data_IF_297427750863
#
_entry.id   IF_297427750863
#
_cell.length_a   1.000
_cell.length_b   1.000
_cell.length_c   1.000
_cell.angle_alpha   90.00
_cell.angle_beta   90.00
_cell.angle_gamma   90.00
#
_symmetry.space_group_name_H-M   'P 1'
#
loop_
_entity.id
_entity.type
_entity.pdbx_description
1 polymer ?
#
# COMPACT_ATOMS: atom_id res chain seq x y z
N UNK A 1 -18.83 1.36 50.14
CA UNK A 1 -17.75 1.19 50.04
C UNK A 1 -17.17 0.31 48.70
N UNK A 2 -16.26 0.40 47.93
CA UNK A 2 -15.60 -0.43 47.02
C UNK A 2 -15.73 -1.69 46.58
N UNK A 3 -16.18 -1.90 44.95
CA UNK A 3 -15.52 -2.18 44.17
C UNK A 3 -14.39 -3.95 44.58
N UNK A 4 -14.82 -4.99 43.84
CA UNK A 4 -13.70 -5.54 43.32
C UNK A 4 -14.19 -6.39 41.63
N UNK A 5 -13.36 -6.34 41.16
CA UNK A 5 -13.52 -6.87 39.23
C UNK A 5 -12.55 -8.26 39.57
N UNK A 6 -13.16 -9.44 38.68
CA UNK A 6 -12.21 -9.99 37.87
C UNK A 6 -12.49 -10.16 36.64
N UNK A 7 -11.98 -10.08 35.83
CA UNK A 7 -12.08 -10.13 34.08
C UNK A 7 -10.41 -11.52 34.14
N UNK A 8 -11.29 -12.42 33.29
CA UNK A 8 -9.87 -13.32 32.75
C UNK A 8 -10.07 -13.47 31.46
N UNK A 9 -9.02 -12.72 30.75
CA UNK A 9 -8.56 -12.85 29.75
C UNK A 9 -8.69 -13.89 28.86
N UNK A 10 -9.85 -14.09 27.25
CA UNK A 10 -9.59 -14.36 26.50
C UNK A 10 -8.46 -14.25 25.38
N UNK A 11 -7.22 -14.98 25.49
CA UNK A 11 -6.17 -15.01 24.56
C UNK A 11 -6.88 -14.44 23.24
N UNK A 12 -6.25 -14.31 22.28
CA UNK A 12 -6.86 -13.93 20.95
C UNK A 12 -5.69 -13.81 19.94
N UNK A 13 -5.12 -15.05 19.10
CA UNK A 13 -4.10 -15.08 18.40
C UNK A 13 -4.51 -14.36 17.11
N UNK A 14 -3.86 -13.59 16.66
CA UNK A 14 -3.76 -12.68 15.48
C UNK A 14 -4.30 -13.51 14.20
N UNK A 15 -5.64 -13.51 14.38
CA UNK A 15 -6.02 -13.77 12.42
C UNK A 15 -5.76 -12.72 11.38
N UNK A 16 -4.80 -13.31 10.74
CA UNK A 16 -4.97 -12.23 9.44
C UNK A 16 -5.74 -12.61 8.84
N UNK A 17 -6.70 -11.47 8.34
CA UNK A 17 -7.80 -11.04 7.77
C UNK A 17 -7.21 -11.76 6.15
N UNK A 18 -8.67 -12.81 5.92
CA UNK A 18 -8.78 -13.56 4.72
C UNK A 18 -8.91 -12.00 3.45
N UNK A 19 -9.53 -11.36 3.74
CA UNK A 19 -9.45 -9.77 2.97
C UNK A 19 -7.91 -9.04 2.26
N UNK A 20 -6.90 -9.59 2.98
CA UNK A 20 -5.81 -8.56 2.75
C UNK A 20 -5.18 -9.79 1.89
N UNK A 21 -5.23 -11.41 2.30
CA UNK A 21 -4.90 -11.98 1.12
C UNK A 21 -5.64 -12.07 -0.26
N UNK A 22 -6.82 -11.85 -0.52
CA UNK A 22 -7.40 -11.75 -1.34
C UNK A 22 -7.34 -10.25 -1.99
N UNK A 23 -6.94 -9.64 -1.51
CA UNK A 23 -6.73 -8.32 -2.24
C UNK A 23 -5.20 -8.33 -2.81
N UNK A 24 -4.32 -9.19 -1.79
CA UNK A 24 -3.02 -9.31 -2.76
C UNK A 24 -3.17 -10.59 -3.79
N UNK A 25 -4.02 -11.26 -3.92
CA UNK A 25 -3.88 -12.08 -4.36
C UNK A 25 -4.73 -11.99 -5.66
N UNK A 26 -5.82 -10.73 -6.22
CA UNK A 26 -6.23 -9.95 -7.12
C UNK A 26 -5.17 -8.96 -7.87
N UNK A 27 -4.46 -8.35 -6.89
CA UNK A 27 -3.53 -7.67 -7.45
C UNK A 27 -2.00 -8.32 -8.15
N UNK A 28 -1.64 -9.39 -7.56
CA UNK A 28 -1.11 -10.27 -8.38
C UNK A 28 -1.17 -10.26 -9.83
N UNK A 29 -2.50 -11.05 -9.58
CA UNK A 29 -3.24 -11.76 -10.80
C UNK A 29 -2.94 -10.76 -12.00
N UNK A 30 -3.66 -9.19 -11.81
CA UNK A 30 -3.86 -8.14 -12.56
C UNK A 30 -2.34 -7.65 -13.06
N UNK A 31 -0.94 -7.83 -11.85
CA UNK A 31 -0.24 -7.01 -12.26
C UNK A 31 0.40 -8.22 -12.90
N UNK A 32 0.69 -9.52 -12.81
CA UNK A 32 1.09 -10.58 -13.72
C UNK A 32 0.84 -10.80 -15.28
N UNK A 33 -0.59 -9.76 -15.50
CA UNK A 33 -1.43 -9.76 -16.49
C UNK A 33 -0.83 -8.79 -17.18
N UNK A 34 -0.59 -7.88 -16.94
CA UNK A 34 0.11 -6.19 -16.95
C UNK A 34 2.21 -6.49 -17.60
N UNK A 35 2.31 -7.14 -17.02
CA UNK A 35 3.93 -7.50 -17.34
C UNK A 35 4.47 -8.76 -18.59
N UNK A 36 3.28 -9.45 -18.48
CA UNK A 36 3.38 -10.35 -19.54
C UNK A 36 3.74 -10.10 -21.24
N UNK A 37 3.12 -8.92 -21.44
CA UNK A 37 2.99 -7.71 -22.74
C UNK A 37 4.90 -7.45 -22.93
N UNK A 38 5.68 -7.50 -21.85
CA UNK A 38 7.21 -6.81 -22.01
C UNK A 38 7.83 -7.80 -21.70
N UNK A 39 8.43 -8.77 -22.59
CA UNK A 39 9.22 -9.25 -23.18
C UNK A 39 10.81 -8.54 -23.25
N UNK A 40 11.25 -8.25 -22.18
CA UNK A 40 12.83 -8.07 -22.08
C UNK A 40 13.64 -8.88 -21.40
N UNK A 41 14.83 -9.18 -21.66
CA UNK A 41 15.87 -10.17 -21.43
C UNK A 41 16.71 -10.12 -19.91
N UNK A 42 16.98 -11.11 -19.45
CA UNK A 42 18.31 -11.11 -18.35
C UNK A 42 17.63 -10.63 -17.09
N UNK A 43 16.89 -12.35 -16.49
CA UNK A 43 17.29 -12.47 -15.14
C UNK A 43 17.21 -11.76 -14.00
N UNK A 44 16.78 -10.40 -14.14
CA UNK A 44 17.20 -9.39 -12.68
C UNK A 44 15.21 -8.75 -13.08
N UNK A 45 15.12 -9.14 -11.49
CA UNK A 45 13.99 -8.47 -11.23
C UNK A 45 13.72 -7.08 -11.49
N UNK A 46 12.75 -6.03 -11.88
CA UNK A 46 13.02 -4.69 -12.08
C UNK A 46 12.72 -4.06 -10.66
N UNK A 47 13.69 -3.02 -10.66
CA UNK A 47 13.62 -2.46 -9.23
C UNK A 47 12.67 -1.58 -9.31
N UNK A 48 11.31 -1.29 -8.20
CA UNK A 48 10.10 -0.57 -8.30
C UNK A 48 10.28 0.91 -8.49
N UNK A 49 9.94 1.73 -9.22
CA UNK A 49 9.88 3.08 -9.40
C UNK A 49 9.90 3.93 -8.92
N UNK A 50 10.51 4.79 -8.55
CA UNK A 50 11.05 6.34 -7.97
C UNK A 50 9.04 7.08 -7.53
N UNK A 51 9.22 6.83 -6.57
CA UNK A 51 8.50 7.69 -5.65
C UNK A 51 8.04 9.19 -5.61
N UNK A 52 7.23 9.85 -6.34
CA UNK A 52 7.62 11.36 -6.35
C UNK A 52 7.00 12.45 -5.23
N UNK A 53 6.13 11.76 -4.29
CA UNK A 53 5.57 12.32 -3.46
C UNK A 53 3.60 12.47 -3.57
N UNK A 54 3.10 12.24 -4.46
CA UNK A 54 1.82 12.03 -4.89
C UNK A 54 0.61 10.98 -3.83
N UNK A 55 0.34 11.61 -2.82
CA UNK A 55 -1.30 10.85 -1.65
C UNK A 55 -1.33 9.69 -3.01
N UNK A 56 -1.66 9.76 -4.21
CA UNK A 56 -2.30 8.54 -4.97
C UNK A 56 -1.76 7.53 -5.44
N UNK A 57 -0.52 7.74 -5.45
CA UNK A 57 0.21 6.19 -5.40
C UNK A 57 0.85 6.05 -4.23
N UNK A 58 0.85 6.33 -3.36
CA UNK A 58 1.64 6.54 -1.94
C UNK A 58 0.98 4.65 -1.96
N UNK A 59 -0.02 3.93 -2.22
CA UNK A 59 -0.46 2.15 -1.86
C UNK A 59 -0.02 2.03 -3.06
N UNK A 60 0.27 2.06 -4.27
CA UNK A 60 0.99 1.52 -5.27
C UNK A 60 2.23 1.50 -5.20
N UNK A 61 3.11 1.99 -4.49
CA UNK A 61 4.14 2.01 -4.55
C UNK A 61 4.95 1.50 -3.18
N UNK A 62 4.11 1.09 -2.16
CA UNK A 62 4.14 0.37 -1.49
C UNK A 62 3.74 -1.15 -1.80
N UNK A 63 3.06 -1.39 -2.42
CA UNK A 63 2.70 -2.89 -3.27
C UNK A 63 3.82 -3.03 -3.95
N UNK A 64 4.34 -2.20 -4.60
CA UNK A 64 5.36 -2.37 -5.48
C UNK A 64 6.79 -2.88 -4.81
N UNK A 65 7.08 -2.02 -3.96
CA UNK A 65 7.74 -2.59 -2.61
C UNK A 65 7.31 -4.09 -2.01
N UNK A 66 6.88 -4.20 -1.94
CA UNK A 66 6.26 -4.98 -1.06
C UNK A 66 6.30 -6.80 -1.93
N UNK A 67 6.04 -6.76 -3.04
CA UNK A 67 6.11 -7.64 -4.19
C UNK A 67 7.81 -7.67 -4.11
N UNK A 68 8.71 -6.80 -4.72
CA UNK A 68 10.00 -6.75 -4.55
C UNK A 68 10.67 -7.49 -3.48
N UNK A 69 10.36 -7.22 -2.29
CA UNK A 69 10.89 -7.60 -1.05
C UNK A 69 10.73 -9.11 -1.57
N UNK A 70 9.39 -9.90 -1.82
CA UNK A 70 9.13 -11.08 -1.60
C UNK A 70 9.75 -11.61 -2.80
N UNK A 71 10.12 -11.38 -3.67
CA UNK A 71 10.93 -12.23 -4.87
C UNK A 71 12.25 -11.98 -4.72
N UNK A 72 13.36 -10.59 -3.74
CA UNK A 72 14.13 -11.22 -3.03
C UNK A 72 14.08 -10.86 -1.67
N UNK A 73 14.09 -12.51 -0.77
CA UNK A 73 14.57 -12.16 0.51
C UNK A 73 15.37 -12.21 0.92
N UNK A 74 16.58 -11.94 0.37
CA UNK A 74 18.01 -11.80 1.30
C UNK A 74 18.38 -10.31 1.31
N UNK A 75 17.33 -9.63 0.50
CA UNK A 75 17.31 -7.76 0.46
C UNK A 75 16.54 -7.58 1.53
N UNK A 76 15.85 -8.05 2.55
CA UNK A 76 14.96 -7.94 3.07
C UNK A 76 14.49 -7.67 4.68
N UNK A 77 16.18 -7.50 5.48
CA UNK A 77 16.21 -7.46 6.76
C UNK A 77 15.40 -5.72 6.54
N UNK A 78 15.24 -5.69 7.96
CA UNK A 78 14.45 -3.96 8.12
C UNK A 78 15.05 -2.87 7.27
N UNK A 79 16.54 -3.14 7.82
CA UNK A 79 16.99 -1.93 7.33
C UNK A 79 17.50 -1.40 6.06
N UNK A 80 17.76 -2.92 5.48
CA UNK A 80 17.36 -2.84 3.94
C UNK A 80 16.25 -2.06 3.27
N UNK A 81 15.26 -2.49 3.98
CA UNK A 81 13.73 -2.63 3.51
C UNK A 81 13.94 -0.91 3.51
N UNK A 82 13.99 -0.56 4.31
CA UNK A 82 13.95 1.20 4.87
C UNK A 82 14.87 1.95 3.96
N UNK A 83 16.29 1.70 3.83
CA UNK A 83 17.13 1.91 2.86
C UNK A 83 16.69 2.54 1.54
N UNK A 84 16.47 1.31 0.89
CA UNK A 84 15.73 1.20 -0.21
C UNK A 84 14.08 1.87 -0.57
N UNK A 85 13.48 1.88 0.59
CA UNK A 85 12.22 3.02 0.12
C UNK A 85 12.68 4.18 0.15
N UNK A 86 13.38 4.51 1.17
CA UNK A 86 14.26 6.03 0.89
C UNK A 86 14.76 6.68 -0.16
N UNK A 87 15.74 5.23 -0.46
CA UNK A 87 16.05 5.63 -1.95
C UNK A 87 15.47 5.91 -3.38
N UNK A 88 14.42 5.53 -3.08
CA UNK A 88 13.41 5.88 -4.16
C UNK A 88 12.44 7.06 -4.05
N UNK A 89 12.45 7.45 -2.92
CA UNK A 89 11.98 8.71 -2.92
C UNK A 89 12.53 10.16 -3.60
N UNK A 90 11.66 10.72 -4.30
CA UNK A 90 12.08 11.86 -4.80
C UNK A 90 10.90 13.23 -4.96
N UNK A 91 11.17 13.75 -5.53
CA UNK A 91 10.02 15.13 -5.69
C UNK A 91 9.55 15.78 -4.20
N UNK A 92 8.73 15.68 -3.76
CA UNK A 92 8.02 16.27 -2.90
C UNK A 92 8.62 15.84 -1.40
N UNK A 93 8.61 14.77 -1.40
CA UNK A 93 9.36 13.75 0.23
C UNK A 93 11.17 14.03 -0.03
N UNK A 94 11.68 15.02 -0.13
CA UNK A 94 12.89 15.48 -0.05
C UNK A 94 13.17 15.68 1.19
N UNK A 95 12.41 16.78 1.85
CA UNK A 95 12.45 16.71 3.48
C UNK A 95 12.03 15.53 4.59
N UNK A 96 11.59 14.59 4.17
CA UNK A 96 10.96 13.66 4.95
C UNK A 96 12.11 12.60 4.72
N UNK A 97 12.22 12.52 3.45
CA UNK A 97 13.90 11.56 3.31
C UNK A 97 14.97 11.75 3.75
N UNK A 98 15.55 13.44 3.82
CA UNK A 98 16.31 13.72 4.62
C UNK A 98 16.71 13.41 6.61
N UNK A 99 15.04 14.16 6.94
CA UNK A 99 14.85 13.32 8.58
C UNK A 99 14.83 12.61 8.94
N UNK A 100 14.82 10.93 7.83
CA UNK A 100 14.82 9.78 8.14
C UNK A 100 16.12 9.43 8.00
N UNK A 101 16.64 9.50 6.90
CA UNK A 101 17.94 9.02 6.85
C UNK A 101 18.93 9.58 7.88
N UNK A 102 18.56 11.16 8.71
CA UNK A 102 19.37 11.37 9.91
C UNK A 102 19.14 10.50 10.91
N UNK A 103 18.03 10.28 11.29
CA UNK A 103 17.36 9.23 12.37
C UNK A 103 17.93 7.92 12.08
N UNK A 104 18.26 7.21 10.89
CA UNK A 104 18.74 6.16 10.79
C UNK A 104 20.43 5.87 10.81
N UNK A 105 20.82 6.97 10.27
CA UNK A 105 22.40 7.40 10.49
C UNK A 105 22.79 7.83 11.56
N UNK A 106 22.61 8.39 12.60
CA UNK A 106 23.11 9.64 13.56
C UNK A 106 24.58 9.55 13.71
N UNK A 107 25.24 10.50 13.75
CA UNK A 107 26.25 11.08 13.58
C UNK A 107 26.76 10.21 15.29
N UNK A 108 25.93 10.70 16.47
CA UNK A 108 26.03 10.42 17.93
C UNK A 108 25.53 8.86 17.80
N UNK A 109 26.31 7.70 17.99
CA UNK A 109 25.09 6.38 18.75
C UNK A 109 24.99 6.55 20.21
N UNK A 110 25.43 7.03 20.85
CA UNK A 110 25.08 7.12 22.54
C UNK A 110 23.87 8.03 22.63
N UNK A 111 22.90 8.73 21.65
CA UNK A 111 21.80 9.98 21.92
C UNK A 111 21.13 8.66 22.05
N UNK A 112 20.33 8.45 23.21
CA UNK A 112 18.60 7.71 23.71
C UNK A 112 18.09 7.76 22.94
N UNK A 113 17.43 8.89 21.92
CA UNK A 113 16.60 8.98 21.14
C UNK A 113 17.20 8.32 19.53
N UNK A 114 18.38 8.25 19.36
CA UNK A 114 18.73 7.47 17.97
C UNK A 114 18.81 5.87 17.75
N UNK A 115 18.78 5.43 19.49
CA UNK A 115 18.77 3.69 19.78
C UNK A 115 17.63 3.29 19.46
N UNK A 116 16.71 4.40 19.49
CA UNK A 116 15.14 4.03 19.43
C UNK A 116 14.38 3.68 17.91
N UNK A 117 15.10 4.65 16.83
CA UNK A 117 14.63 4.68 15.55
C UNK A 117 15.36 3.27 15.06
N UNK A 118 16.55 3.11 15.18
CA UNK A 118 17.82 1.62 15.37
C UNK A 118 16.92 0.76 15.21
N UNK A 119 15.91 0.58 16.52
CA UNK A 119 15.21 -0.74 16.89
C UNK A 119 13.77 -0.38 15.93
N UNK A 120 13.30 0.86 15.51
CA UNK A 120 12.49 0.77 14.43
C UNK A 120 11.68 -0.83 13.79
N UNK A 121 10.89 -1.47 13.85
CA UNK A 121 10.35 -2.31 12.35
C UNK A 121 9.71 -1.86 11.55
N UNK A 122 9.88 -2.95 10.63
CA UNK A 122 9.03 -2.36 9.12
C UNK A 122 8.78 -1.85 9.30
N UNK A 123 7.41 -2.38 9.56
CA UNK A 123 5.62 -2.12 10.56
C UNK A 123 5.65 -0.87 10.65
N UNK A 124 6.27 -0.42 11.82
CA UNK A 124 6.22 1.24 12.59
C UNK A 124 6.64 1.81 11.29
N UNK A 125 8.01 2.21 10.79
CA UNK A 125 8.22 2.88 9.53
C UNK A 125 7.39 2.79 8.46
N UNK A 126 6.70 1.68 8.11
CA UNK A 126 6.02 2.00 6.83
C UNK A 126 4.53 2.37 7.36
N UNK A 127 4.03 2.41 8.47
CA UNK A 127 2.51 3.14 9.00
C UNK A 127 2.89 5.20 9.32
N UNK A 128 4.40 5.32 9.79
CA UNK A 128 4.64 6.83 9.61
C UNK A 128 4.25 7.44 8.11
N UNK A 129 5.15 6.29 7.58
CA UNK A 129 5.07 6.93 6.01
C UNK A 129 3.53 6.72 5.23
N UNK A 130 2.89 6.03 5.61
CA UNK A 130 1.59 5.96 5.15
C UNK A 130 0.87 7.22 5.97
N UNK A 131 0.99 7.32 6.97
CA UNK A 131 0.69 8.78 7.95
C UNK A 131 0.60 10.20 7.07
N UNK A 132 1.97 10.02 6.72
CA UNK A 132 2.19 11.12 6.19
C UNK A 132 2.10 11.73 4.53
N UNK A 133 1.98 10.28 3.72
CA UNK A 133 2.15 10.02 1.84
C UNK A 133 0.45 9.54 1.91
N UNK A 134 -0.38 8.89 2.61
CA UNK A 134 -1.25 8.37 2.15
C UNK A 134 -2.25 9.44 2.49
N UNK A 135 -3.43 9.52 1.61
CA UNK A 135 -4.63 10.12 1.10
C UNK A 135 -5.39 9.84 2.86
N UNK A 136 -6.19 10.70 3.32
CA UNK A 136 -6.86 10.70 4.50
C UNK A 136 -7.54 9.65 4.56
N UNK A 137 -8.83 9.68 3.39
CA UNK A 137 -9.95 9.42 3.26
C UNK A 137 -9.55 8.60 1.80
N UNK A 138 -9.53 7.34 2.11
CA UNK A 138 -8.75 6.56 1.00
C UNK A 138 -10.21 5.95 0.40
N UNK A 139 -10.86 5.47 1.43
CA UNK A 139 -12.41 4.95 0.80
C UNK A 139 -13.36 6.06 0.38
N UNK A 140 -13.48 7.01 1.18
CA UNK A 140 -14.58 7.67 0.55
C UNK A 140 -14.20 8.48 -0.97
N UNK A 141 -12.32 9.06 -1.00
CA UNK A 141 -12.15 9.05 -2.28
C UNK A 141 -12.89 8.14 -3.20
N UNK A 142 -12.34 6.86 -3.26
CA UNK A 142 -12.61 5.68 -4.04
C UNK A 142 -13.96 5.37 -4.40
N UNK A 143 -14.71 5.87 -2.96
CA UNK A 143 -16.50 5.29 -3.01
C UNK A 143 -17.04 6.95 -4.09
N UNK A 144 -16.43 8.06 -3.56
CA UNK A 144 -16.78 9.27 -4.62
C UNK A 144 -16.53 8.69 -6.37
N UNK A 145 -15.33 8.04 -6.73
CA UNK A 145 -15.14 7.95 -7.96
C UNK A 145 -15.48 6.89 -8.36
N UNK A 146 -16.05 5.91 -7.46
CA UNK A 146 -16.80 4.54 -7.78
C UNK A 146 -18.16 5.40 -8.38
N UNK A 147 -18.66 6.30 -7.91
CA UNK A 147 -20.01 6.67 -7.86
C UNK A 147 -19.96 7.58 -9.14
N UNK A 148 -19.12 8.56 -9.88
CA UNK A 148 -19.07 9.15 -10.83
C UNK A 148 -18.58 8.31 -11.75
N UNK A 149 -18.11 7.06 -12.09
CA UNK A 149 -17.53 6.23 -12.74
C UNK A 149 -18.31 5.63 -13.77
N UNK A 150 -18.39 6.37 -15.34
CA UNK A 150 -18.84 5.90 -16.55
C UNK A 150 -17.87 5.37 -17.38
N UNK A 151 -18.75 4.37 -18.14
CA UNK A 151 -18.05 3.96 -19.31
C UNK A 151 -17.94 4.96 -20.43
N UNK A 152 -16.87 5.06 -21.00
CA UNK A 152 -16.81 5.67 -22.44
C UNK A 152 -16.61 4.35 -23.27
N UNK A 153 -15.63 4.78 -23.93
CA UNK A 153 -15.52 4.28 -25.13
C UNK A 153 -14.64 2.65 -25.31
N UNK A 154 -13.94 2.17 -24.38
CA UNK A 154 -13.50 1.08 -23.87
C UNK A 154 -13.99 0.48 -22.58
N UNK A 155 -14.65 -0.77 -22.78
CA UNK A 155 -15.18 -1.66 -21.69
C UNK A 155 -14.13 -1.89 -20.74
N UNK A 156 -12.85 -2.53 -21.60
CA UNK A 156 -11.88 -2.83 -20.53
C UNK A 156 -11.33 -1.90 -19.52
N UNK A 157 -11.30 -0.63 -19.84
CA UNK A 157 -10.49 0.68 -19.51
C UNK A 157 -11.56 0.77 -18.35
N UNK A 158 -12.84 0.93 -18.93
CA UNK A 158 -14.10 1.04 -17.58
C UNK A 158 -13.73 0.08 -16.18
N UNK A 159 -13.92 -1.55 -16.73
CA UNK A 159 -13.88 -2.80 -16.26
C UNK A 159 -12.50 -2.80 -14.60
N UNK A 160 -11.53 -2.66 -16.02
CA UNK A 160 -10.25 -1.84 -14.96
C UNK A 160 -10.22 -1.05 -13.95
N UNK A 161 -10.96 0.28 -14.36
CA UNK A 161 -10.86 0.78 -13.36
C UNK A 161 -11.70 0.88 -12.39
N UNK A 162 -12.70 0.09 -12.15
CA UNK A 162 -14.16 -0.43 -11.61
C UNK A 162 -13.58 -1.47 -10.50
N UNK A 163 -12.82 -2.09 -11.47
CA UNK A 163 -11.61 -3.49 -9.74
C UNK A 163 -11.34 -2.64 -9.24
N UNK A 164 -10.43 -1.56 -9.61
CA UNK A 164 -9.56 -1.07 -8.84
C UNK A 164 -9.85 0.00 -7.90
N UNK A 165 -11.37 0.52 -7.88
CA UNK A 165 -11.55 1.12 -7.05
C UNK A 165 -12.29 0.41 -6.11
N UNK A 166 -13.23 -0.83 -6.66
CA UNK A 166 -13.86 -1.19 -5.61
C UNK A 166 -12.99 -2.08 -4.47
N UNK A 167 -11.76 -2.66 -4.62
CA UNK A 167 -10.89 -2.77 -3.63
C UNK A 167 -10.67 -1.56 -2.50
N UNK A 168 -10.85 -0.32 -2.31
CA UNK A 168 -10.65 0.58 -2.12
C UNK A 168 -11.70 1.22 -1.33
N UNK A 169 -12.83 0.86 -1.54
CA UNK A 169 -14.55 1.56 -1.29
C UNK A 169 -14.83 1.04 0.55
N UNK A 170 -14.78 -0.43 0.33
CA UNK A 170 -15.15 -1.17 1.29
C UNK A 170 -16.75 -1.57 1.16
N UNK A 171 -17.02 -1.32 0.24
CA UNK A 171 -18.24 -1.82 -0.10
C UNK A 171 -18.96 -3.28 -0.10
N UNK A 172 -19.77 -3.45 -0.30
CA UNK A 172 -20.31 -5.09 -0.71
C UNK A 172 -20.44 -5.22 -2.06
N UNK A 173 -20.93 -6.62 -2.35
CA UNK A 173 -21.36 -7.33 -3.76
C UNK A 173 -22.10 -6.49 -4.26
N UNK A 174 -22.95 -5.75 -3.37
CA UNK A 174 -24.78 -5.60 -4.15
C UNK A 174 -24.28 -3.74 -4.27
N UNK A 175 -23.88 -3.65 -3.60
CA UNK A 175 -23.61 -1.67 -3.96
C UNK A 175 -22.94 -1.69 -4.93
N UNK A 176 -21.54 -2.70 -5.43
CA UNK A 176 -20.92 -2.78 -6.62
C UNK A 176 -21.04 -3.26 -7.75
N UNK A 177 -22.27 -4.24 -7.75
CA UNK A 177 -23.47 -4.41 -8.93
C UNK A 177 -24.22 -3.15 -9.46
N UNK A 178 -24.37 -2.83 -8.02
CA UNK A 178 -26.10 -1.52 -8.47
C UNK A 178 -24.69 -0.26 -9.08
N UNK A 179 -23.47 0.20 -8.77
CA UNK A 179 -22.67 1.21 -9.50
C UNK A 179 -21.50 0.71 -10.95
N UNK A 180 -21.45 -0.71 -11.20
CA UNK A 180 -21.02 -1.33 -12.09
C UNK A 180 -22.07 -0.88 -13.21
N UNK A 181 -23.80 -1.26 -12.89
CA UNK A 181 -24.62 -0.91 -13.85
C UNK A 181 -25.24 0.60 -14.37
N UNK A 182 -24.92 1.14 -13.11
CA UNK A 182 -25.39 2.99 -13.11
C UNK A 182 -23.78 3.36 -14.09
N UNK A 183 -22.88 3.26 -14.09
CA UNK A 183 -21.80 3.30 -15.20
C UNK A 183 -22.02 2.86 -16.45
N UNK A 184 -22.97 1.58 -16.86
CA UNK A 184 -23.01 1.54 -18.14
C UNK A 184 -23.76 2.72 -19.02
N UNK A 185 -23.65 2.49 -20.69
CA UNK A 185 -24.34 3.23 -21.49
C UNK A 185 -25.73 2.82 -21.14
N UNK A 186 -26.79 3.58 -21.22
CA UNK A 186 -28.20 3.40 -21.09
C UNK A 186 -28.65 2.69 -22.42
N UNK A 187 -28.03 1.66 -23.48
CA UNK A 187 -28.66 1.35 -24.22
C UNK A 187 -27.23 -0.26 -24.93
N UNK A 188 -27.75 -1.16 -23.59
CA UNK A 188 -27.10 -2.44 -24.03
C UNK A 188 -28.72 -3.07 -24.30
#
# INVERSE_FOLDING_TARGET
>A
MTTSSASTSTDVKPKVSANEERIASTIATTVVGAISDNKEEGGKTPIPDAYKGDHKDTRWFLLNLKLYFQMHPMKANTDKKKMLLLSLLRGQTKQWKIAEQLKLFPEDKDNKGTKKTAKETWGSFKKRFKTDWQPIDVAGEAQMKIEDLQMKERVDDYVNKFHLLALETGYDNNMLIKFFREGLPGSL
#
